data_IF_250484399625
#
_entry.id   IF_250484399625
#
_cell.length_a   1.000
_cell.length_b   1.000
_cell.length_c   1.000
_cell.angle_alpha   90.00
_cell.angle_beta   90.00
_cell.angle_gamma   90.00
#
_symmetry.space_group_name_H-M   'P 1'
#
loop_
_entity.id
_entity.type
_entity.pdbx_description
1 polymer ?
#
# COMPACT_ATOMS: atom_id res chain seq x y z
N UNK A 1 33.90 32.07 -18.96
CA UNK A 1 33.32 31.53 -20.08
C UNK A 1 33.62 30.15 -19.60
N UNK A 2 32.57 29.22 -18.76
CA UNK A 2 32.68 27.84 -18.28
C UNK A 2 31.76 27.07 -19.36
N UNK A 3 32.10 26.11 -19.67
CA UNK A 3 31.29 25.49 -21.11
C UNK A 3 30.67 24.77 -20.33
N UNK A 4 29.13 24.86 -20.37
CA UNK A 4 28.30 23.13 -20.05
C UNK A 4 28.60 22.35 -20.96
N UNK A 5 28.96 21.48 -20.30
CA UNK A 5 28.63 20.04 -20.54
C UNK A 5 27.77 19.38 -20.50
N UNK A 6 26.94 19.90 -21.76
CA UNK A 6 25.53 18.57 -22.31
C UNK A 6 25.51 17.19 -21.95
N UNK A 7 25.57 16.44 -21.00
CA UNK A 7 25.33 15.08 -20.69
C UNK A 7 24.66 14.56 -21.59
N UNK A 8 25.41 13.83 -22.19
CA UNK A 8 24.92 13.06 -23.59
C UNK A 8 24.08 11.95 -22.81
N UNK A 9 22.88 12.14 -23.20
CA UNK A 9 21.86 10.85 -22.78
C UNK A 9 22.10 9.65 -23.96
N UNK A 10 22.17 8.37 -22.83
CA UNK A 10 22.85 7.27 -23.29
C UNK A 10 21.53 6.93 -24.67
N UNK A 11 21.96 6.60 -26.03
CA UNK A 11 21.45 6.34 -27.21
C UNK A 11 19.92 5.23 -27.30
N UNK A 12 18.76 5.55 -27.28
CA UNK A 12 17.84 4.79 -27.68
C UNK A 12 18.25 4.44 -28.53
N UNK A 13 18.18 2.93 -29.07
CA UNK A 13 17.86 2.47 -30.57
C UNK A 13 17.12 1.84 -30.96
N UNK A 14 16.41 2.99 -31.60
CA UNK A 14 15.24 2.33 -32.73
C UNK A 14 14.93 0.96 -32.93
N UNK A 15 14.79 0.11 -32.79
CA UNK A 15 15.04 -1.25 -32.76
C UNK A 15 13.65 -2.20 -33.27
N UNK A 16 14.02 -2.39 -34.93
CA UNK A 16 12.91 -3.17 -35.20
C UNK A 16 11.16 -2.91 -35.66
N UNK A 17 11.04 -2.52 -36.78
CA UNK A 17 9.76 -2.50 -37.44
C UNK A 17 8.85 -4.16 -37.42
N UNK A 18 7.89 -4.03 -36.26
CA UNK A 18 6.71 -4.72 -36.53
C UNK A 18 5.46 -4.50 -36.62
N UNK A 19 4.96 -5.20 -37.95
CA UNK A 19 3.79 -4.70 -38.29
C UNK A 19 3.89 -3.24 -38.75
N UNK A 20 5.03 -2.83 -39.19
CA UNK A 20 4.68 -1.24 -39.66
C UNK A 20 4.79 0.24 -38.52
N UNK A 21 5.19 -0.37 -37.15
CA UNK A 21 5.30 0.10 -35.97
C UNK A 21 7.30 0.71 -35.74
N UNK A 22 7.08 1.71 -35.54
CA UNK A 22 8.77 2.17 -34.85
C UNK A 22 8.82 1.85 -33.20
N UNK A 23 9.52 1.10 -32.77
CA UNK A 23 9.66 0.54 -31.62
C UNK A 23 10.71 0.97 -30.74
N UNK A 24 10.68 1.98 -29.78
CA UNK A 24 11.85 2.91 -28.74
C UNK A 24 12.15 1.56 -27.96
N UNK A 25 13.40 1.14 -27.70
CA UNK A 25 13.52 0.41 -27.01
C UNK A 25 14.99 1.23 -25.46
N UNK A 26 14.25 1.03 -24.46
CA UNK A 26 14.99 1.23 -23.25
C UNK A 26 15.62 -0.28 -22.70
N UNK A 27 17.20 0.00 -21.93
CA UNK A 27 17.40 -1.36 -21.44
C UNK A 27 17.09 -1.10 -20.02
N UNK A 28 17.27 -2.12 -19.03
CA UNK A 28 16.76 -2.37 -17.76
C UNK A 28 18.60 -1.60 -17.36
N UNK A 29 18.41 -0.86 -16.11
CA UNK A 29 19.42 -0.09 -15.52
C UNK A 29 19.27 1.37 -15.75
N UNK A 30 19.19 1.66 -17.09
CA UNK A 30 18.56 2.85 -17.62
C UNK A 30 17.36 3.82 -17.16
N UNK A 31 18.02 4.65 -16.33
CA UNK A 31 17.06 5.60 -15.97
C UNK A 31 16.81 6.87 -17.02
N UNK A 32 15.69 7.81 -16.92
CA UNK A 32 15.47 8.36 -18.05
C UNK A 32 14.07 8.40 -18.86
N UNK A 33 14.08 9.57 -19.87
CA UNK A 33 13.01 9.14 -21.03
C UNK A 33 13.41 8.26 -22.19
N UNK A 34 12.23 7.61 -22.06
CA UNK A 34 11.95 6.64 -23.72
C UNK A 34 11.77 7.22 -24.31
N UNK A 35 10.82 8.09 -24.76
CA UNK A 35 9.79 8.88 -25.35
C UNK A 35 9.81 10.11 -25.13
N UNK A 36 10.01 11.23 -25.69
CA UNK A 36 9.40 12.54 -25.43
C UNK A 36 8.75 13.07 -26.36
N UNK A 37 7.67 14.51 -26.56
CA UNK A 37 7.17 14.55 -28.01
C UNK A 37 6.08 13.66 -27.68
N UNK A 38 5.75 13.92 -29.11
CA UNK A 38 5.24 14.58 -30.22
C UNK A 38 5.07 15.70 -29.15
N UNK A 39 5.60 17.39 -29.73
CA UNK A 39 4.56 18.67 -29.92
C UNK A 39 3.91 18.90 -30.07
N UNK A 40 3.00 18.38 -29.65
CA UNK A 40 1.54 19.09 -30.44
C UNK A 40 0.59 20.06 -30.00
N UNK A 41 0.22 21.34 -31.03
CA UNK A 41 -0.27 22.12 -30.37
C UNK A 41 -1.67 21.83 -30.47
N UNK A 42 -2.71 21.98 -29.12
CA UNK A 42 -4.16 21.79 -29.86
C UNK A 42 -5.12 22.37 -29.23
N UNK A 43 -6.26 22.38 -29.66
CA UNK A 43 -7.28 22.96 -29.28
C UNK A 43 -7.87 23.32 -27.96
N UNK A 44 -8.58 24.22 -26.80
CA UNK A 44 -9.32 23.73 -26.23
C UNK A 44 -10.75 22.52 -26.17
N UNK A 45 -10.67 21.55 -25.35
CA UNK A 45 -11.58 20.32 -25.58
C UNK A 45 -10.78 18.87 -24.37
N UNK A 46 -11.46 18.02 -24.40
CA UNK A 46 -11.06 16.89 -23.38
C UNK A 46 -10.33 15.78 -24.84
N UNK A 47 -9.38 15.24 -24.36
CA UNK A 47 -8.31 14.42 -24.81
C UNK A 47 -8.41 12.96 -24.13
N UNK A 48 -8.04 12.46 -25.53
CA UNK A 48 -7.56 10.78 -24.70
C UNK A 48 -6.15 10.93 -26.05
N UNK A 49 -4.97 10.38 -25.26
CA UNK A 49 -4.00 9.52 -25.59
C UNK A 49 -4.02 8.31 -25.59
N UNK A 50 -3.18 7.16 -26.57
CA UNK A 50 -3.44 5.89 -26.44
C UNK A 50 -1.88 5.60 -26.44
N UNK A 51 -0.99 4.79 -25.07
CA UNK A 51 0.47 5.00 -25.24
C UNK A 51 0.33 3.23 -25.74
N UNK A 52 1.57 2.74 -26.60
CA UNK A 52 1.94 1.45 -26.52
C UNK A 52 2.78 0.93 -25.63
N UNK A 53 3.02 0.11 -24.63
CA UNK A 53 3.95 -0.03 -23.89
C UNK A 53 4.12 -1.85 -23.55
N UNK A 54 5.53 -2.40 -23.38
CA UNK A 54 5.71 -3.65 -23.14
C UNK A 54 7.22 -4.04 -22.42
N UNK A 55 7.76 -5.05 -22.30
CA UNK A 55 8.41 -4.97 -21.27
C UNK A 55 9.60 -5.75 -22.77
N UNK A 56 10.87 -5.77 -22.20
CA UNK A 56 11.65 -6.44 -23.25
C UNK A 56 12.15 -7.74 -22.81
N UNK A 57 11.92 -8.06 -21.03
CA UNK A 57 11.98 -9.03 -20.67
C UNK A 57 10.69 -9.85 -20.05
N UNK A 58 10.20 -11.01 -19.59
CA UNK A 58 9.20 -11.34 -18.63
C UNK A 58 9.52 -10.79 -17.19
N UNK A 59 8.58 -10.39 -16.50
CA UNK A 59 8.73 -9.84 -15.38
C UNK A 59 9.30 -11.31 -14.15
N UNK A 60 10.59 -10.84 -13.87
CA UNK A 60 11.29 -11.87 -12.86
C UNK A 60 11.27 -11.73 -11.85
N UNK A 61 10.35 -12.59 -10.63
CA UNK A 61 10.26 -12.82 -9.12
C UNK A 61 9.00 -12.31 -9.51
N UNK A 62 8.19 -12.16 -7.87
CA UNK A 62 7.24 -11.99 -7.39
C UNK A 62 6.21 -10.65 -6.88
N UNK A 63 7.22 -9.53 -6.44
CA UNK A 63 6.98 -8.12 -5.89
C UNK A 63 7.17 -7.80 -7.32
N UNK A 64 5.78 -6.68 -7.55
CA UNK A 64 5.22 -6.09 -8.90
C UNK A 64 6.16 -4.72 -8.11
N UNK A 65 7.24 -4.78 -9.51
CA UNK A 65 7.98 -3.34 -9.45
C UNK A 65 7.59 -2.62 -10.13
N UNK A 66 7.54 -1.06 -10.19
CA UNK A 66 7.11 -0.11 -10.70
C UNK A 66 8.36 0.12 -11.70
N UNK A 67 8.23 0.10 -13.49
CA UNK A 67 9.01 0.38 -14.55
C UNK A 67 9.41 1.54 -14.81
N UNK A 68 8.87 2.52 -14.50
CA UNK A 68 8.07 3.73 -15.42
C UNK A 68 7.45 4.42 -14.83
N UNK A 69 6.84 5.66 -15.82
CA UNK A 69 5.56 5.72 -16.13
C UNK A 69 5.47 6.50 -17.17
N UNK A 70 4.29 7.45 -16.98
CA UNK A 70 3.26 7.89 -18.53
C UNK A 70 2.79 8.97 -18.21
N UNK A 71 3.05 10.28 -18.85
CA UNK A 71 2.18 11.48 -18.31
C UNK A 71 2.42 12.16 -19.79
N UNK A 72 0.72 13.17 -19.68
CA UNK A 72 0.78 14.16 -20.62
C UNK A 72 1.04 15.67 -19.83
N UNK A 73 1.84 16.47 -20.43
CA UNK A 73 2.15 17.77 -19.85
C UNK A 73 2.32 18.99 -20.70
N UNK A 74 2.17 19.99 -20.19
CA UNK A 74 2.11 21.39 -21.29
C UNK A 74 3.24 22.26 -20.50
N UNK A 75 3.31 23.39 -20.80
CA UNK A 75 4.27 23.80 -19.89
C UNK A 75 6.09 23.72 -20.10
N UNK A 76 6.22 23.20 -21.29
CA UNK A 76 8.09 22.56 -21.61
C UNK A 76 8.31 21.21 -19.94
N UNK A 77 6.68 20.71 -19.66
CA UNK A 77 6.40 19.72 -18.79
C UNK A 77 6.78 20.33 -17.33
N UNK A 78 6.22 21.02 -17.33
CA UNK A 78 6.26 21.99 -15.91
C UNK A 78 4.53 21.19 -14.89
N UNK A 79 3.98 21.45 -16.14
CA UNK A 79 2.41 21.17 -15.42
C UNK A 79 1.61 19.89 -16.01
N UNK A 80 1.94 19.25 -15.35
CA UNK A 80 1.25 17.80 -15.94
C UNK A 80 -0.17 17.50 -15.36
N UNK A 81 -0.64 17.52 -17.00
CA UNK A 81 -2.24 16.88 -17.08
C UNK A 81 -2.58 15.87 -16.58
N UNK A 82 -2.33 14.73 -16.70
CA UNK A 82 -2.44 13.10 -16.59
C UNK A 82 -1.34 12.30 -16.41
N UNK A 83 -1.10 11.27 -15.83
CA UNK A 83 -0.09 10.86 -15.50
C UNK A 83 -0.57 9.16 -14.59
N UNK A 84 0.06 8.29 -15.17
CA UNK A 84 -0.12 6.82 -14.84
C UNK A 84 1.28 6.22 -14.16
N UNK A 85 1.33 5.55 -13.84
CA UNK A 85 2.78 4.52 -13.05
C UNK A 85 2.48 3.34 -14.08
N UNK A 86 3.55 2.79 -14.47
CA UNK A 86 4.27 1.49 -14.71
C UNK A 86 4.23 0.43 -14.01
N UNK A 87 4.09 -0.47 -14.00
CA UNK A 87 4.42 -1.77 -13.18
C UNK A 87 4.35 -3.50 -14.18
N UNK A 88 5.74 -3.81 -13.71
CA UNK A 88 5.48 -5.07 -13.98
C UNK A 88 4.01 -5.93 -14.18
N UNK A 89 3.33 -5.66 -13.52
CA UNK A 89 2.13 -6.47 -13.23
C UNK A 89 0.93 -6.29 -14.47
N UNK A 90 1.45 -5.11 -15.18
CA UNK A 90 0.50 -4.26 -15.91
C UNK A 90 0.97 -4.56 -17.39
N UNK A 91 2.01 -5.19 -17.41
CA UNK A 91 3.02 -5.10 -18.78
C UNK A 91 3.41 -6.44 -19.15
N UNK A 92 3.52 -6.91 -20.27
CA UNK A 92 3.98 -8.30 -20.95
C UNK A 92 4.84 -7.81 -21.97
N UNK A 93 6.04 -8.52 -22.68
CA UNK A 93 6.45 -8.79 -23.90
C UNK A 93 5.71 -8.18 -25.20
N UNK A 94 3.90 -8.49 -25.17
CA UNK A 94 3.56 -7.77 -25.87
C UNK A 94 3.39 -6.22 -25.86
N UNK A 95 2.93 -5.60 -26.72
CA UNK A 95 2.63 -3.83 -26.41
C UNK A 95 0.96 -4.30 -25.96
N UNK A 96 0.92 -3.62 -24.64
CA UNK A 96 -0.77 -3.33 -23.92
C UNK A 96 -0.54 -1.64 -24.62
N UNK A 97 -1.94 -1.64 -24.69
CA UNK A 97 -2.80 0.21 -24.95
C UNK A 97 -3.04 0.27 -23.62
N UNK A 98 -2.51 1.72 -22.70
CA UNK A 98 -2.42 1.95 -21.65
C UNK A 98 -3.14 3.52 -22.51
N UNK A 99 -4.30 4.37 -21.90
CA UNK A 99 -5.06 5.27 -21.94
C UNK A 99 -4.91 6.43 -20.94
N UNK A 100 -4.25 7.30 -21.00
CA UNK A 100 -4.70 8.48 -20.79
C UNK A 100 -5.58 9.84 -20.75
N UNK A 101 -6.09 10.36 -20.09
CA UNK A 101 -7.13 11.82 -20.37
C UNK A 101 -6.71 12.74 -19.85
N UNK A 102 -6.71 13.60 -20.85
CA UNK A 102 -6.60 14.75 -20.14
C UNK A 102 -7.62 15.97 -20.66
N UNK A 103 -7.68 17.00 -19.95
CA UNK A 103 -8.66 18.62 -20.14
C UNK A 103 -7.55 19.57 -20.92
N UNK A 104 -7.92 20.43 -21.62
CA UNK A 104 -7.35 21.70 -22.10
C UNK A 104 -8.50 22.77 -21.76
N UNK A 105 -7.74 24.00 -21.22
CA UNK A 105 -8.68 24.91 -21.60
C UNK A 105 -8.72 26.04 -22.17
N UNK A 106 -6.96 25.84 -22.98
CA UNK A 106 -7.28 27.20 -23.94
C UNK A 106 -6.08 25.96 -24.68
N UNK A 107 -5.83 26.80 -25.90
CA UNK A 107 -5.13 26.18 -27.04
C UNK A 107 -2.92 26.41 -26.45
N UNK A 108 -2.79 25.20 -26.34
CA UNK A 108 -1.59 25.00 -25.99
C UNK A 108 -0.95 23.76 -26.46
N UNK A 109 0.72 23.92 -26.53
CA UNK A 109 0.88 22.73 -26.76
C UNK A 109 1.69 21.34 -25.92
N UNK A 110 1.07 20.90 -26.00
CA UNK A 110 1.16 19.70 -25.34
C UNK A 110 2.04 18.48 -25.50
N UNK A 111 2.72 18.07 -24.80
CA UNK A 111 4.01 16.59 -24.72
C UNK A 111 3.42 15.33 -24.01
N UNK A 112 3.92 14.14 -24.35
CA UNK A 112 3.74 12.92 -24.13
C UNK A 112 4.40 12.39 -24.19
N UNK A 113 4.96 11.84 -22.64
CA UNK A 113 6.39 11.40 -22.48
C UNK A 113 5.93 9.55 -21.78
N UNK A 114 7.31 8.83 -22.04
CA UNK A 114 7.20 7.67 -21.23
C UNK A 114 8.85 7.39 -20.67
N UNK A 115 8.68 7.52 -19.41
CA UNK A 115 9.81 7.67 -18.82
C UNK A 115 9.78 6.33 -17.98
N UNK A 116 11.23 5.91 -17.97
CA UNK A 116 11.57 4.33 -17.39
C UNK A 116 12.49 4.89 -16.53
N UNK A 117 12.42 4.26 -14.93
CA UNK A 117 12.83 4.53 -13.69
C UNK A 117 14.47 3.50 -13.39
N UNK A 118 14.86 2.30 -14.62
CA UNK A 118 15.69 1.80 -14.88
C UNK A 118 15.46 0.17 -13.95
N UNK A 119 14.27 -0.10 -13.60
CA UNK A 119 13.85 -1.17 -12.62
C UNK A 119 13.82 -2.33 -13.81
N UNK A 120 13.31 -1.95 -15.01
CA UNK A 120 12.61 -2.92 -16.27
C UNK A 120 13.33 -1.83 -17.44
N UNK A 121 13.49 -2.88 -18.48
CA UNK A 121 13.42 -2.51 -20.47
C UNK A 121 12.27 -3.08 -20.10
N UNK A 122 11.98 -1.38 -21.17
CA UNK A 122 10.85 -1.26 -21.68
C UNK A 122 10.70 -0.89 -23.19
N UNK A 123 9.47 -1.47 -24.25
CA UNK A 123 9.36 -1.41 -25.38
C UNK A 123 7.96 -0.16 -25.82
N UNK A 124 8.84 0.33 -26.32
CA UNK A 124 7.08 1.81 -26.29
C UNK A 124 6.95 2.25 -27.86
N UNK A 125 5.72 1.96 -28.51
CA UNK A 125 5.39 2.46 -29.52
C UNK A 125 5.63 3.85 -29.59
N UNK A 126 6.85 4.40 -30.96
CA UNK A 126 6.83 5.75 -30.92
C UNK A 126 5.59 6.30 -31.65
N UNK A 127 4.69 5.96 -31.95
CA UNK A 127 2.55 6.23 -32.03
C UNK A 127 2.52 6.40 -31.35
N UNK A 128 1.75 7.41 -30.80
CA UNK A 128 1.10 7.64 -29.68
C UNK A 128 -0.60 8.17 -30.42
N UNK A 129 -1.53 7.92 -30.54
CA UNK A 129 -2.97 7.98 -30.82
C UNK A 129 -3.76 9.04 -29.69
N UNK A 130 -4.03 10.36 -30.72
CA UNK A 130 -4.54 11.12 -29.78
C UNK A 130 -5.76 11.44 -30.58
N UNK A 131 -7.13 11.23 -29.66
CA UNK A 131 -8.24 11.67 -30.16
C UNK A 131 -9.36 12.54 -28.96
N UNK A 132 -9.97 13.06 -29.98
CA UNK A 132 -11.26 13.98 -29.37
C UNK A 132 -12.12 12.99 -28.38
N UNK A 133 -12.36 13.48 -27.10
CA UNK A 133 -12.70 12.95 -26.04
C UNK A 133 -14.77 13.67 -26.44
N UNK A 134 -15.19 12.26 -26.10
CA UNK A 134 -16.96 12.73 -25.91
C UNK A 134 -17.70 13.33 -24.61
N UNK A 135 -18.00 13.61 -24.30
CA UNK A 135 -18.24 14.67 -22.73
C UNK A 135 -18.18 13.74 -21.44
N UNK A 136 -19.42 12.42 -21.95
CA UNK A 136 -19.58 11.63 -21.51
C UNK A 136 -18.94 10.15 -20.92
N UNK A 137 -17.92 9.68 -21.97
CA UNK A 137 -16.41 9.26 -21.46
C UNK A 137 -15.87 9.21 -20.58
N UNK A 138 -15.68 8.18 -19.81
CA UNK A 138 -14.86 8.60 -18.16
C UNK A 138 -13.21 8.50 -18.92
N UNK A 139 -12.34 8.81 -18.31
CA UNK A 139 -11.03 9.37 -18.48
C UNK A 139 -10.01 7.54 -17.99
N UNK A 140 -10.01 6.69 -18.91
CA UNK A 140 -9.68 5.21 -18.31
C UNK A 140 -9.05 4.79 -19.62
N UNK A 141 -7.62 4.19 -19.01
CA UNK A 141 -7.58 2.95 -19.10
C UNK A 141 -8.47 1.10 -18.84
N UNK A 142 -9.13 0.80 -19.06
CA UNK A 142 -9.94 -0.39 -18.36
C UNK A 142 -9.63 -0.89 -16.96
N UNK A 143 -10.16 -0.24 -16.05
CA UNK A 143 -9.95 -1.56 -14.79
C UNK A 143 -10.06 -2.59 -14.60
N UNK A 144 -11.13 -3.00 -15.57
CA UNK A 144 -11.08 -4.53 -15.80
C UNK A 144 -11.15 -4.70 -17.06
N UNK A 145 -10.66 -6.23 -17.37
CA UNK A 145 -10.91 -6.54 -18.89
C UNK A 145 -11.81 -5.97 -19.83
N UNK A 146 -12.17 -5.95 -20.91
CA UNK A 146 -13.01 -6.10 -21.91
C UNK A 146 -14.57 -6.81 -21.86
N UNK A 147 -15.88 -6.63 -21.49
CA UNK A 147 -16.92 -7.44 -21.62
C UNK A 147 -16.48 -8.17 -20.14
N UNK A 148 -16.00 -7.96 -18.90
CA UNK A 148 -15.45 -8.77 -17.11
C UNK A 148 -17.07 -7.93 -16.96
N UNK A 149 -17.88 -8.95 -16.30
CA UNK A 149 -18.79 -8.83 -15.53
C UNK A 149 -18.28 -7.92 -14.38
N UNK A 150 -19.45 -6.87 -13.77
CA UNK A 150 -19.66 -6.02 -12.93
C UNK A 150 -20.57 -6.32 -11.89
N UNK A 151 -20.99 -7.37 -11.53
CA UNK A 151 -21.98 -7.82 -10.24
C UNK A 151 -22.41 -6.92 -9.47
N UNK A 152 -21.06 -6.18 -8.88
CA UNK A 152 -21.00 -5.91 -7.78
C UNK A 152 -21.41 -4.20 -7.39
N UNK A 153 -22.69 -3.96 -6.78
CA UNK A 153 -22.90 -2.81 -6.72
C UNK A 153 -22.01 -1.83 -5.78
N UNK A 154 -21.41 -1.98 -5.17
CA UNK A 154 -20.59 -1.63 -4.55
C UNK A 154 -19.37 -1.05 -5.07
N UNK A 155 -18.35 -1.82 -6.44
CA UNK A 155 -17.95 -1.76 -7.30
C UNK A 155 -17.91 -0.37 -8.03
N UNK A 156 -19.21 -0.27 -8.83
CA UNK A 156 -19.63 0.87 -9.72
C UNK A 156 -20.03 2.18 -8.63
N UNK A 157 -20.25 1.94 -7.14
CA UNK A 157 -20.26 2.96 -6.72
C UNK A 157 -19.22 3.66 -5.89
N UNK A 158 -18.23 3.25 -5.92
CA UNK A 158 -17.08 3.54 -5.19
C UNK A 158 -16.00 3.25 -6.39
N UNK A 159 -15.96 3.34 -7.54
CA UNK A 159 -15.20 3.55 -9.12
C UNK A 159 -13.80 4.29 -8.72
N UNK A 160 -14.05 5.55 -8.17
CA UNK A 160 -13.00 6.67 -8.33
C UNK A 160 -12.14 5.76 -7.22
N UNK A 161 -12.35 5.32 -5.82
CA UNK A 161 -11.27 4.69 -5.13
C UNK A 161 -10.85 3.36 -5.31
N UNK A 162 -11.57 2.40 -6.38
CA UNK A 162 -10.85 1.48 -7.22
C UNK A 162 -10.00 1.86 -8.27
N UNK A 163 -10.33 3.02 -8.40
CA UNK A 163 -9.71 3.84 -9.80
C UNK A 163 -8.35 4.17 -9.26
N UNK A 164 -7.74 5.10 -8.22
CA UNK A 164 -6.56 4.80 -7.42
C UNK A 164 -6.44 3.67 -7.14
N UNK A 165 -6.59 2.80 -6.73
CA UNK A 165 -5.73 1.62 -6.32
C UNK A 165 -5.07 1.10 -7.20
N UNK A 166 -6.14 1.01 -8.71
CA UNK A 166 -5.81 0.45 -10.00
C UNK A 166 -4.72 1.15 -11.05
N UNK A 167 -4.82 2.67 -9.92
CA UNK A 167 -3.46 3.56 -10.71
C UNK A 167 -2.32 3.22 -9.97
N UNK A 168 -2.46 2.59 -8.59
CA UNK A 168 -1.34 2.62 -7.60
C UNK A 168 -0.54 1.33 -8.00
N UNK A 169 -0.90 0.42 -8.42
CA UNK A 169 -0.56 -1.05 -8.73
C UNK A 169 -1.80 -2.37 -8.52
N UNK A 170 -2.81 -1.61 -8.26
CA UNK A 170 -4.09 -3.13 -7.90
C UNK A 170 -4.14 -3.88 -8.82
N UNK A 171 -4.42 -4.63 -9.43
CA UNK A 171 -5.16 -5.81 -10.27
C UNK A 171 -6.56 -5.87 -9.39
N UNK A 172 -7.38 -5.71 -10.47
CA UNK A 172 -9.06 -5.71 -9.99
C UNK A 172 -9.80 -6.86 -10.57
N UNK A 173 -10.42 -8.17 -9.68
CA UNK A 173 -11.37 -8.73 -9.79
C UNK A 173 -12.76 -8.57 -9.37
N UNK A 174 -13.88 -7.65 -9.88
CA UNK A 174 -15.07 -7.96 -9.45
C UNK A 174 -16.12 -9.23 -9.38
N UNK A 175 -16.29 -9.25 -8.29
CA UNK A 175 -16.97 -10.88 -7.68
C UNK A 175 -18.40 -10.71 -7.46
N UNK A 176 -19.62 -11.35 -7.47
CA UNK A 176 -20.54 -11.44 -6.81
C UNK A 176 -20.68 -11.14 -5.42
N UNK A 177 -19.36 -11.59 -4.68
CA UNK A 177 -19.80 -10.76 -2.90
C UNK A 177 -18.84 -9.47 -2.51
N UNK A 178 -18.16 -9.08 -3.86
CA UNK A 178 -17.14 -8.02 -3.80
C UNK A 178 -16.05 -7.75 -4.57
N UNK A 179 -15.34 -6.82 -4.57
CA UNK A 179 -13.88 -6.81 -5.64
C UNK A 179 -13.00 -7.47 -5.02
N UNK A 180 -12.45 -7.85 -5.55
CA UNK A 180 -10.65 -8.85 -5.48
C UNK A 180 -9.92 -7.62 -5.16
N UNK A 181 -9.06 -7.01 -4.54
CA UNK A 181 -7.69 -6.41 -4.91
C UNK A 181 -6.73 -7.17 -4.96
N UNK A 182 -5.56 -6.93 -5.97
CA UNK A 182 -4.30 -8.13 -5.67
C UNK A 182 -3.12 -6.98 -5.64
N UNK A 183 -2.32 -6.40 -5.31
CA UNK A 183 -1.31 -6.00 -5.30
C UNK A 183 0.16 -7.00 -4.89
N UNK A 184 1.01 -6.76 -6.10
CA UNK A 184 2.03 -8.05 -6.04
C UNK A 184 1.28 -9.41 -5.67
N UNK A 185 1.64 -10.28 -4.95
CA UNK A 185 1.15 -11.75 -4.72
C UNK A 185 -0.02 -11.29 -3.61
N UNK A 186 0.08 -10.86 -3.24
CA UNK A 186 -1.14 -10.07 -2.45
C UNK A 186 -2.44 -10.15 -2.53
N UNK A 187 -3.52 -10.78 -2.30
CA UNK A 187 -4.75 -10.89 -2.60
C UNK A 187 -5.80 -10.28 -1.77
N UNK A 188 -6.69 -9.47 -1.86
CA UNK A 188 -7.91 -9.47 -0.65
C UNK A 188 -9.26 -8.72 -0.97
N UNK A 189 -9.98 -9.13 -0.71
CA UNK A 189 -11.11 -8.43 -0.70
C UNK A 189 -11.64 -6.89 -0.18
N UNK A 190 -12.20 -6.13 -1.16
CA UNK A 190 -12.73 -4.73 -0.54
C UNK A 190 -13.75 -4.97 -1.04
N UNK A 191 -15.16 -4.33 0.32
CA UNK A 191 -16.33 -4.93 0.30
C UNK A 191 -16.85 -3.41 1.18
N UNK A 192 -16.12 -2.79 1.74
CA UNK A 192 -16.60 -2.06 2.13
C UNK A 192 -15.58 -0.28 2.26
N UNK A 193 -15.90 0.81 2.39
CA UNK A 193 -15.28 2.25 2.20
C UNK A 193 -13.72 2.15 3.42
N UNK A 194 -14.12 1.34 4.43
CA UNK A 194 -12.58 1.46 5.39
C UNK A 194 -11.60 0.96 4.21
N UNK A 195 -11.64 -0.41 3.97
CA UNK A 195 -10.79 -0.86 3.19
C UNK A 195 -9.86 -0.20 2.15
N UNK A 196 -10.37 0.91 1.73
CA UNK A 196 -9.86 1.53 0.61
C UNK A 196 -8.53 2.54 1.84
N UNK A 197 -8.86 2.53 2.88
CA UNK A 197 -7.94 3.58 3.36
C UNK A 197 -6.67 2.71 4.12
N UNK A 198 -7.22 1.07 4.64
CA UNK A 198 -6.35 0.08 5.27
C UNK A 198 -5.56 -0.29 4.20
N UNK A 199 -5.81 -0.35 2.99
CA UNK A 199 -4.88 -0.96 1.51
C UNK A 199 -4.15 0.53 1.23
N UNK A 200 -5.03 1.51 0.93
CA UNK A 200 -3.75 3.21 1.10
C UNK A 200 -2.37 3.17 1.94
N UNK A 201 -2.99 2.78 3.17
CA UNK A 201 -1.61 2.64 4.29
C UNK A 201 -0.76 2.02 3.87
N UNK A 202 -1.70 0.62 3.42
CA UNK A 202 -0.87 -0.63 3.80
C UNK A 202 0.45 -1.17 2.08
N UNK A 203 -0.63 -0.78 1.65
CA UNK A 203 0.33 -1.04 -0.05
C UNK A 203 0.47 -0.06 -0.94
N UNK A 204 -0.04 1.51 -0.81
CA UNK A 204 -0.04 2.43 -1.33
C UNK A 204 1.02 3.20 -0.56
N UNK A 205 1.26 4.08 0.16
CA UNK A 205 1.90 4.62 1.45
C UNK A 205 2.84 3.72 1.61
N UNK A 206 3.09 2.45 1.89
CA UNK A 206 3.49 1.67 2.70
C UNK A 206 4.22 2.10 4.04
N UNK A 207 2.98 2.86 4.70
CA UNK A 207 3.44 3.03 6.20
C UNK A 207 4.15 2.02 6.93
N UNK A 208 3.84 0.77 7.02
CA UNK A 208 4.60 -0.03 8.00
C UNK A 208 5.69 -0.76 7.21
N UNK A 209 6.17 -0.64 5.76
CA UNK A 209 6.90 -1.20 5.10
C UNK A 209 7.91 -1.57 6.21
N UNK A 210 8.95 -2.63 6.13
CA UNK A 210 10.04 -3.05 6.82
C UNK A 210 11.24 -3.49 5.72
N UNK A 211 12.86 -2.99 5.70
CA UNK A 211 13.22 -3.41 5.01
C UNK A 211 14.18 -4.61 5.54
N UNK A 212 13.94 -5.53 6.15
CA UNK A 212 14.80 -6.23 6.75
C UNK A 212 15.64 -7.09 6.69
N UNK A 213 16.83 -7.49 7.69
CA UNK A 213 18.58 -7.80 7.13
C UNK A 213 18.59 -9.21 7.36
N UNK A 214 17.89 -9.60 8.37
CA UNK A 214 17.70 -11.02 8.81
C UNK A 214 16.21 -11.42 8.94
N UNK A 215 15.80 -12.79 9.13
CA UNK A 215 15.09 -13.43 9.46
C UNK A 215 14.39 -12.98 10.46
N UNK A 216 13.07 -12.91 10.51
CA UNK A 216 12.11 -12.06 11.57
C UNK A 216 10.79 -12.53 11.60
N UNK A 217 10.18 -12.53 13.12
CA UNK A 217 9.08 -12.71 13.77
C UNK A 217 8.11 -11.12 13.78
N UNK A 218 7.13 -11.10 12.98
CA UNK A 218 6.11 -9.68 13.69
C UNK A 218 5.37 -10.14 14.14
N UNK A 219 4.72 -9.06 14.96
CA UNK A 219 3.26 -8.99 15.83
C UNK A 219 2.76 -8.29 15.41
N UNK A 220 2.04 -8.56 14.82
CA UNK A 220 0.81 -7.36 14.13
C UNK A 220 -0.40 -7.56 15.32
N UNK A 221 -0.57 -6.74 16.41
CA UNK A 221 -1.20 -6.00 17.62
C UNK A 221 -1.83 -5.19 16.88
N UNK A 222 -3.43 -5.52 16.35
CA UNK A 222 -4.72 -4.83 16.13
C UNK A 222 -4.56 -5.72 14.71
N UNK A 223 -4.87 -6.24 13.89
CA UNK A 223 -4.60 -7.28 12.75
C UNK A 223 -5.61 -6.42 12.07
N UNK A 224 -6.87 -6.15 12.28
CA UNK A 224 -7.59 -5.58 11.36
C UNK A 224 -8.31 -6.76 10.33
N UNK A 225 -8.60 -6.07 9.49
CA UNK A 225 -9.01 -7.41 8.53
C UNK A 225 -7.56 -8.07 7.50
N UNK A 226 -6.40 -8.06 8.57
CA UNK A 226 -5.35 -8.91 8.05
C UNK A 226 -4.01 -8.66 6.76
N UNK A 227 -4.46 -7.36 6.67
CA UNK A 227 -3.52 -7.24 5.15
C UNK A 227 -2.11 -6.79 5.69
N UNK A 228 -1.96 -5.91 6.58
CA UNK A 228 -0.69 -5.93 7.18
C UNK A 228 0.07 -6.96 7.38
N UNK A 229 -0.50 -7.98 8.24
CA UNK A 229 -0.14 -9.50 8.32
C UNK A 229 -0.11 -10.06 6.75
N UNK A 230 -0.51 -9.98 6.16
CA UNK A 230 -0.28 -10.84 4.83
C UNK A 230 1.18 -10.18 3.78
N UNK A 231 0.54 -8.81 4.03
CA UNK A 231 2.52 -7.74 3.65
C UNK A 231 3.30 -7.86 4.10
N UNK A 232 3.18 -8.28 5.76
CA UNK A 232 4.40 -8.77 5.84
C UNK A 232 4.70 -10.52 5.83
N UNK A 233 3.54 -11.34 5.76
CA UNK A 233 4.31 -12.63 5.83
C UNK A 233 4.83 -12.76 4.29
N UNK A 234 4.28 -11.83 3.31
CA UNK A 234 4.80 -11.75 1.53
C UNK A 234 6.57 -11.38 1.38
N UNK A 235 6.82 -10.93 2.55
CA UNK A 235 8.50 -10.93 3.09
C UNK A 235 8.86 -11.72 3.05
N UNK A 236 9.92 -12.50 1.98
CA UNK A 236 10.59 -14.05 2.15
C UNK A 236 11.24 -13.60 3.65
N UNK A 237 11.99 -12.31 4.23
CA UNK A 237 12.68 -12.82 5.76
C UNK A 237 11.97 -12.56 6.70
N UNK A 238 10.36 -12.64 6.64
CA UNK A 238 8.89 -13.00 7.75
C UNK A 238 8.86 -13.98 7.24
N UNK A 239 9.33 -15.00 8.77
CA UNK A 239 9.11 -16.05 8.82
C UNK A 239 7.93 -17.06 9.93
N UNK A 240 6.98 -16.20 10.21
CA UNK A 240 6.11 -16.07 11.23
C UNK A 240 5.63 -14.71 11.33
N UNK A 241 4.24 -14.53 11.84
CA UNK A 241 3.25 -13.67 11.93
C UNK A 241 2.45 -14.00 13.08
N UNK A 242 2.43 -13.50 14.19
CA UNK A 242 1.54 -13.50 15.23
C UNK A 242 0.60 -11.77 15.25
N UNK A 243 -0.96 -12.73 15.03
CA UNK A 243 -1.85 -11.47 14.93
C UNK A 243 -2.86 -11.63 15.60
N UNK A 244 -2.91 -10.57 16.57
CA UNK A 244 -3.84 -10.48 17.40
C UNK A 244 -4.96 -9.15 17.22
N UNK A 245 -6.43 -9.84 17.18
CA UNK A 245 -7.74 -9.19 16.87
C UNK A 245 -8.98 -9.81 17.68
N UNK A 246 -9.33 -8.71 19.22
CA UNK A 246 -10.33 -8.94 19.40
C UNK A 246 -11.72 -9.13 19.08
N UNK A 247 -11.60 -8.60 18.20
CA UNK A 247 -13.18 -8.59 17.32
C UNK A 247 -13.82 -9.59 16.24
N UNK A 248 -14.48 -10.06 16.35
CA UNK A 248 -14.99 -11.34 15.56
C UNK A 248 -15.70 -10.80 14.17
N UNK A 249 -15.87 -9.65 13.72
CA UNK A 249 -16.26 -9.12 12.05
C UNK A 249 -14.89 -8.92 11.66
N UNK A 250 -13.79 -7.92 12.29
CA UNK A 250 -12.64 -8.07 11.21
C UNK A 250 -11.77 -9.40 11.23
N UNK A 251 -11.90 -10.36 12.08
CA UNK A 251 -11.44 -12.06 12.26
C UNK A 251 -11.79 -13.13 11.16
N UNK A 252 -12.72 -12.09 10.86
CA UNK A 252 -13.77 -13.48 9.75
C UNK A 252 -13.66 -12.90 8.82
N UNK A 253 -13.40 -11.63 8.26
CA UNK A 253 -12.75 -10.73 6.72
C UNK A 253 -11.09 -11.26 6.69
N UNK A 254 -10.38 -10.94 7.90
CA UNK A 254 -9.23 -11.73 8.20
C UNK A 254 -8.76 -13.19 7.32
N UNK A 255 -9.64 -13.71 8.09
CA UNK A 255 -10.04 -15.45 7.06
C UNK A 255 -10.47 -15.52 5.61
N UNK A 256 -11.26 -14.29 5.42
CA UNK A 256 -11.97 -14.61 3.99
C UNK A 256 -10.02 -13.86 2.94
N UNK A 257 -9.44 -13.41 3.55
CA UNK A 257 -8.64 -12.77 2.85
C UNK A 257 -7.12 -13.72 3.46
N UNK A 258 -7.09 -14.49 4.40
CA UNK A 258 -5.73 -15.37 4.44
C UNK A 258 -6.20 -16.63 3.31
N UNK A 259 -7.70 -17.11 3.07
CA UNK A 259 -7.76 -18.10 2.11
C UNK A 259 -7.35 -17.49 0.52
N UNK A 260 -7.33 -16.32 -0.20
CA UNK A 260 -7.26 -15.71 -0.94
C UNK A 260 -5.22 -16.07 -0.83
N UNK A 261 -4.66 -16.52 -0.15
CA UNK A 261 -3.32 -16.29 -0.05
C UNK A 261 -2.92 -17.51 1.11
N UNK A 262 -2.91 -18.68 0.33
CA UNK A 262 -2.20 -20.14 0.85
C UNK A 262 -0.85 -19.77 1.67
N UNK A 263 -0.26 -19.64 0.53
CA UNK A 263 1.74 -19.51 0.93
C UNK A 263 1.86 -18.64 1.59
N UNK A 264 1.21 -17.11 2.11
CA UNK A 264 1.44 -16.24 2.90
C UNK A 264 0.28 -16.86 4.29
N UNK A 265 -0.90 -17.03 4.54
CA UNK A 265 -1.53 -17.53 5.80
C UNK A 265 -0.50 -18.76 6.53
N UNK A 266 -0.26 -19.60 5.92
CA UNK A 266 0.75 -20.30 6.48
C UNK A 266 2.10 -20.00 7.77
N UNK A 267 2.18 -19.01 7.04
CA UNK A 267 2.57 -18.02 8.21
C UNK A 267 2.44 -17.41 9.47
N UNK A 268 0.73 -16.97 9.59
CA UNK A 268 -0.05 -16.29 10.04
C UNK A 268 -0.96 -17.00 10.91
N UNK A 269 -0.07 -16.84 12.32
CA UNK A 269 -1.19 -17.22 13.54
C UNK A 269 -1.87 -16.13 14.17
N UNK A 270 -3.57 -16.33 14.06
CA UNK A 270 -4.44 -15.51 14.97
C UNK A 270 -4.54 -15.87 15.94
N UNK A 271 -4.77 -14.57 16.81
CA UNK A 271 -5.18 -14.85 18.09
C UNK A 271 -6.33 -13.89 18.10
N UNK A 272 -7.27 -14.11 18.96
CA UNK A 272 -8.62 -14.27 18.81
C UNK A 272 -8.74 -13.48 20.22
N UNK A 273 -8.08 -12.41 21.05
CA UNK A 273 -8.11 -11.97 21.79
C UNK A 273 -7.16 -10.33 21.48
N UNK A 274 -7.76 -9.57 22.22
CA UNK A 274 -6.85 -8.37 22.48
C UNK A 274 -5.66 -8.59 23.46
N UNK A 275 -4.56 -7.67 23.89
CA UNK A 275 -4.01 -7.28 24.53
C UNK A 275 -3.81 -6.19 25.40
N UNK A 276 -3.21 -6.08 26.61
CA UNK A 276 -3.28 -5.25 27.77
C UNK A 276 -2.44 -5.32 28.69
N UNK A 277 -2.26 -4.91 29.75
CA UNK A 277 -1.50 -5.14 31.15
C UNK A 277 -2.16 -6.48 32.16
N UNK A 278 -3.46 -6.86 31.97
CA UNK A 278 -3.94 -8.05 32.75
C UNK A 278 -5.01 -8.41 31.88
N UNK A 279 -5.52 -9.76 31.92
CA UNK A 279 -6.44 -11.03 31.34
C UNK A 279 -7.67 -10.07 32.20
N UNK A 280 -8.63 -9.78 30.97
CA UNK A 280 -9.72 -9.14 31.29
C UNK A 280 -10.83 -9.30 30.37
N UNK A 281 -12.18 -9.14 30.62
CA UNK A 281 -13.25 -8.93 29.94
C UNK A 281 -13.96 -7.46 29.35
N UNK A 282 -13.88 -6.95 28.16
CA UNK A 282 -14.05 -5.71 28.05
C UNK A 282 -14.71 -5.55 27.30
N UNK A 283 -16.61 -4.73 27.19
CA UNK A 283 -17.37 -4.42 26.78
C UNK A 283 -17.07 -3.25 25.87
N UNK A 284 -16.93 -3.00 24.72
CA UNK A 284 -16.63 -2.46 23.83
C UNK A 284 -17.92 -2.10 22.51
N UNK A 285 -18.17 -0.60 22.65
CA UNK A 285 -19.53 -0.27 21.44
C UNK A 285 -18.67 -0.49 20.27
N UNK A 286 -19.12 -1.30 19.19
CA UNK A 286 -18.73 -1.44 18.00
C UNK A 286 -19.91 -1.18 16.61
N UNK A 287 -20.15 -0.81 15.62
CA UNK A 287 -20.91 -0.54 14.38
C UNK A 287 -21.06 -2.04 13.67
N UNK A 288 -21.98 -1.81 13.10
CA UNK A 288 -22.69 -3.50 12.20
C UNK A 288 -21.73 -3.37 11.15
N UNK A 289 -21.14 -2.00 10.32
CA UNK A 289 -20.66 -1.59 9.42
C UNK A 289 -19.20 -1.69 9.07
N UNK A 290 -18.51 -0.92 10.46
CA UNK A 290 -16.94 -0.54 10.91
C UNK A 290 -16.03 -1.58 11.24
N UNK A 291 -15.20 -1.43 10.78
CA UNK A 291 -13.71 -1.37 11.90
C UNK A 291 -14.06 -0.38 12.82
N UNK A 292 -13.15 -1.42 14.27
CA UNK A 292 -13.31 -0.08 15.46
C UNK A 292 -12.90 1.55 15.42
N UNK A 293 -11.81 1.24 14.69
CA UNK A 293 -11.36 2.92 14.01
C UNK A 293 -12.55 3.99 14.11
N UNK A 294 -14.31 3.76 13.85
CA UNK A 294 -14.82 4.59 13.30
C UNK A 294 -16.04 4.61 14.58
N UNK A 295 -15.92 3.33 15.58
CA UNK A 295 -16.71 3.02 16.14
C UNK A 295 -16.69 3.52 18.06
N UNK A 296 -15.41 4.05 18.43
CA UNK A 296 -14.88 4.57 19.35
C UNK A 296 -15.57 5.86 19.60
N UNK A 297 -15.65 6.52 18.37
CA UNK A 297 -15.68 8.12 18.55
C UNK A 297 -17.45 8.28 18.47
N UNK A 298 -18.08 7.72 18.85
CA UNK A 298 -19.68 7.74 19.10
C UNK A 298 -20.47 9.01 18.30
N UNK A 299 -21.20 8.62 16.86
CA UNK A 299 -22.27 9.35 16.59
C UNK A 299 -22.61 7.94 15.10
N UNK A 300 -23.87 7.73 15.42
CA UNK A 300 -24.23 6.70 14.52
C UNK A 300 -25.79 6.11 15.06
N UNK A 301 -26.83 5.90 14.46
CA UNK A 301 -27.80 4.52 14.82
C UNK A 301 -27.06 3.17 14.72
N UNK A 302 -27.37 2.43 15.80
CA UNK A 302 -26.71 0.65 15.19
C UNK A 302 -25.36 0.34 16.12
N UNK A 303 -25.33 1.57 17.37
CA UNK A 303 -23.98 0.76 18.55
C UNK A 303 -24.67 -0.65 19.30
N UNK A 304 -24.02 -1.57 18.48
CA UNK A 304 -23.89 -3.13 19.65
C UNK A 304 -23.08 -2.74 20.30
N UNK A 305 -22.81 -3.72 21.93
CA UNK A 305 -22.07 -3.35 22.51
C UNK A 305 -21.39 -5.29 21.89
N UNK A 306 -20.63 -5.38 22.17
CA UNK A 306 -19.08 -6.77 21.82
C UNK A 306 -18.30 -7.09 23.25
N UNK A 307 -18.58 -8.13 23.60
CA UNK A 307 -17.43 -8.40 25.08
C UNK A 307 -16.37 -9.18 24.53
N UNK A 308 -15.32 -8.56 24.36
CA UNK A 308 -14.05 -8.74 23.75
C UNK A 308 -13.00 -9.48 25.15
N UNK A 309 -12.25 -10.60 25.00
CA UNK A 309 -11.41 -10.87 25.95
C UNK A 309 -9.93 -10.09 25.42
N UNK A 310 -9.44 -9.80 26.38
CA UNK A 310 -7.92 -9.31 26.48
C UNK A 310 -7.23 -9.64 27.61
N UNK A 311 -5.70 -10.11 27.46
CA UNK A 311 -5.11 -10.76 27.54
C UNK A 311 -3.74 -10.11 28.28
N UNK A 312 -2.91 -10.45 29.22
CA UNK A 312 -1.41 -9.62 29.62
C UNK A 312 -0.74 -9.75 28.62
N UNK A 313 -0.23 -9.05 28.22
CA UNK A 313 0.60 -8.41 27.10
C UNK A 313 1.81 -10.00 27.25
N UNK A 314 2.55 -9.47 28.54
CA UNK A 314 3.96 -10.28 28.81
C UNK A 314 3.66 -11.49 28.79
N UNK A 315 2.73 -12.06 29.16
CA UNK A 315 2.28 -13.34 29.68
C UNK A 315 2.13 -14.15 27.87
N UNK A 316 1.38 -13.48 27.23
CA UNK A 316 1.39 -13.71 25.94
C UNK A 316 2.67 -13.93 24.80
N UNK A 317 3.06 -12.44 25.23
CA UNK A 317 4.32 -12.41 23.97
C UNK A 317 5.94 -12.85 24.70
N UNK A 318 5.79 -13.11 26.08
CA UNK A 318 7.46 -13.75 26.52
C UNK A 318 7.41 -14.99 26.27
N UNK A 319 6.92 -15.71 25.73
CA UNK A 319 6.94 -17.57 25.43
C UNK A 319 7.30 -16.77 23.64
N UNK A 320 6.55 -16.48 23.23
CA UNK A 320 6.57 -16.22 21.90
C UNK A 320 8.14 -14.98 21.31
N UNK A 321 8.26 -14.83 21.80
CA UNK A 321 9.50 -13.78 22.08
C UNK A 321 10.49 -14.63 22.00
N UNK A 322 10.79 -15.06 23.18
CA UNK A 322 11.50 -16.26 23.38
C UNK A 322 11.54 -17.68 22.43
N UNK A 323 10.54 -18.23 21.29
CA UNK A 323 10.48 -18.98 20.62
C UNK A 323 11.47 -18.18 19.35
N UNK A 324 11.16 -16.80 18.82
CA UNK A 324 11.63 -15.98 18.00
C UNK A 324 13.03 -16.03 18.62
N UNK A 325 13.56 -15.47 19.34
CA UNK A 325 15.54 -15.43 20.06
C UNK A 325 15.53 -16.55 19.24
N UNK A 326 15.08 -18.01 20.37
CA UNK A 326 15.63 -19.08 19.89
C UNK A 326 15.74 -19.35 18.82
N UNK A 327 15.17 -18.97 17.73
CA UNK A 327 15.83 -19.33 16.30
C UNK A 327 15.98 -18.43 15.61
N UNK A 328 16.83 -17.42 16.35
CA UNK A 328 17.67 -16.38 15.66
C UNK A 328 17.10 -15.12 15.42
N UNK A 329 15.83 -14.97 15.14
CA UNK A 329 14.84 -13.74 14.89
C UNK A 329 15.02 -12.65 15.29
N UNK A 330 14.65 -11.54 14.37
CA UNK A 330 14.52 -10.07 14.72
C UNK A 330 12.88 -10.20 15.13
N UNK A 331 12.71 -9.26 16.17
CA UNK A 331 11.16 -9.00 16.62
C UNK A 331 11.01 -7.63 16.18
N UNK A 332 9.64 -7.95 15.31
CA UNK A 332 9.53 -6.53 14.82
C UNK A 332 7.88 -6.43 15.10
N UNK A 333 7.80 -5.58 15.79
CA UNK A 333 5.78 -5.22 16.14
C UNK A 333 5.30 -4.01 15.65
N UNK A 334 4.06 -4.46 15.06
CA UNK A 334 3.10 -3.36 14.70
C UNK A 334 2.21 -3.32 16.03
N UNK A 335 1.82 -1.94 16.38
CA UNK A 335 0.93 -1.83 17.43
C UNK A 335 -0.42 -0.90 17.41
N UNK A 336 -0.82 -0.77 17.03
CA UNK A 336 -2.17 -0.47 16.90
C UNK A 336 -3.61 -0.75 16.97
N UNK A 337 -4.05 -0.57 18.48
CA UNK A 337 -4.84 -1.09 19.00
C UNK A 337 -5.98 -0.08 19.55
N UNK A 338 -6.21 0.99 19.20
CA UNK A 338 -7.01 1.97 19.30
C UNK A 338 -7.38 2.52 21.18
N UNK A 339 -5.89 2.19 21.75
CA UNK A 339 -6.04 3.12 23.02
C UNK A 339 -5.54 2.28 23.78
N UNK A 340 -5.10 0.58 23.33
CA UNK A 340 -4.59 -0.55 24.28
C UNK A 340 -3.07 -0.08 24.51
N UNK A 341 -2.40 0.38 23.87
CA UNK A 341 -0.55 0.61 23.71
C UNK A 341 -0.37 0.60 25.11
N UNK A 342 -0.81 2.12 25.45
CA UNK A 342 -0.13 2.64 26.80
C UNK A 342 0.04 0.93 28.06
N UNK A 343 -1.30 0.44 27.74
CA UNK A 343 -1.25 -0.95 29.19
C UNK A 343 -0.27 -1.65 28.42
N UNK A 344 -0.27 -2.34 27.35
CA UNK A 344 0.66 -3.15 26.90
C UNK A 344 2.40 -2.90 26.61
N UNK A 345 2.61 -1.61 26.27
CA UNK A 345 3.91 -0.78 26.90
C UNK A 345 4.18 -1.05 28.46
N UNK A 346 3.10 -0.71 29.52
CA UNK A 346 3.56 -0.97 30.74
C UNK A 346 3.75 -2.37 30.95
N UNK A 347 2.67 -2.88 30.37
CA UNK A 347 3.17 -4.61 30.32
C UNK A 347 4.81 -5.24 30.42
N UNK A 348 5.27 -5.15 28.87
CA UNK A 348 6.47 -5.12 28.34
C UNK A 348 7.48 -4.53 28.93
N UNK A 349 7.55 -3.60 29.66
CA UNK A 349 8.37 -2.52 30.31
C UNK A 349 8.72 -3.48 31.67
N UNK A 350 7.32 -3.85 32.62
CA UNK A 350 7.00 -4.42 33.79
C UNK A 350 7.92 -5.52 33.86
N UNK A 351 8.05 -6.77 32.50
CA UNK A 351 7.92 -7.91 31.93
C UNK A 351 9.81 -7.53 31.42
N UNK A 352 10.51 -6.38 31.71
CA UNK A 352 11.70 -6.48 30.41
C UNK A 352 11.69 -6.64 29.28
N UNK A 353 10.35 -6.94 28.67
CA UNK A 353 10.05 -7.86 26.85
C UNK A 353 11.15 -6.85 25.95
N UNK A 354 11.12 -5.28 26.36
CA UNK A 354 11.74 -4.47 25.03
C UNK A 354 12.75 -5.28 24.65
N UNK A 355 13.67 -5.40 26.00
CA UNK A 355 15.11 -5.98 25.07
C UNK A 355 15.32 -7.01 24.44
N UNK A 356 13.92 -7.58 24.08
CA UNK A 356 14.21 -8.90 22.81
C UNK A 356 13.76 -8.45 21.58
N UNK A 357 12.86 -7.16 21.49
CA UNK A 357 12.19 -6.27 20.21
C UNK A 357 13.56 -5.74 19.39
N UNK A 358 13.64 -5.45 18.17
CA UNK A 358 14.61 -5.16 17.46
C UNK A 358 13.59 -3.86 16.98
N UNK A 359 12.83 -3.77 16.15
CA UNK A 359 11.44 -2.52 15.78
C UNK A 359 10.43 -2.64 15.99
N UNK A 360 9.37 -1.16 16.72
CA UNK A 360 7.88 -0.61 16.76
C UNK A 360 7.82 -0.05 15.84
N UNK A 361 6.81 -0.28 14.80
CA UNK A 361 5.47 0.72 14.63
C UNK A 361 4.64 1.00 15.24
N UNK A 362 3.90 2.01 15.48
CA UNK A 362 3.67 2.14 16.36
C UNK A 362 2.57 3.32 16.23
N UNK A 363 0.88 2.86 16.40
CA UNK A 363 -0.10 4.22 16.22
C UNK A 363 -0.66 4.41 17.64
N UNK A 364 -0.84 5.48 17.99
CA UNK A 364 -1.09 5.55 19.28
C UNK A 364 -2.09 6.31 19.62
N UNK A 365 -3.23 5.93 20.67
CA UNK A 365 -4.82 6.59 20.70
C UNK A 365 -4.96 7.06 22.13
N UNK A 366 -5.49 8.21 22.28
CA UNK A 366 -5.73 8.62 23.45
C UNK A 366 -6.94 7.23 24.09
N UNK A 367 -7.50 7.20 23.39
CA UNK A 367 -8.96 6.58 23.88
C UNK A 367 -9.13 6.03 25.31
N UNK A 368 -8.49 5.44 25.71
CA UNK A 368 -8.64 4.52 27.02
C UNK A 368 -7.80 5.62 27.63
N UNK A 369 -6.86 6.39 27.10
CA UNK A 369 -5.86 6.95 28.20
C UNK A 369 -5.90 8.76 28.21
N UNK A 370 -6.54 9.40 28.64
CA UNK A 370 -6.55 10.68 28.08
C UNK A 370 -6.28 11.23 28.64
N UNK A 371 -5.04 11.23 30.00
CA UNK A 371 -4.05 11.68 30.34
C UNK A 371 -2.74 11.82 30.24
N UNK A 372 -2.48 10.52 28.91
CA UNK A 372 -1.49 10.11 28.42
C UNK A 372 -0.61 10.52 26.85
N UNK A 373 -0.27 10.80 26.13
CA UNK A 373 0.47 11.01 25.35
C UNK A 373 2.03 10.17 24.34
N UNK A 374 1.96 11.00 23.35
CA UNK A 374 3.26 10.62 22.45
C UNK A 374 4.84 10.36 23.68
N UNK A 375 4.64 11.44 24.32
CA UNK A 375 5.48 12.02 25.07
C UNK A 375 6.08 10.74 26.38
N UNK A 376 5.23 10.39 26.69
CA UNK A 376 4.77 8.33 27.68
C UNK A 376 5.76 7.82 27.19
N UNK A 377 5.38 7.12 25.59
CA UNK A 377 5.48 6.20 25.01
C UNK A 377 6.84 6.33 24.01
N UNK A 378 7.31 7.51 24.12
CA UNK A 378 8.74 7.99 23.68
C UNK A 378 9.79 7.72 25.04
N UNK A 379 9.53 8.17 25.92
CA UNK A 379 9.82 8.39 27.38
C UNK A 379 10.04 6.77 27.41
N UNK A 380 9.54 5.88 27.84
CA UNK A 380 9.70 4.29 27.75
C UNK A 380 10.26 3.80 26.36
N UNK A 381 10.29 4.62 25.07
CA UNK A 381 11.11 3.76 24.23
C UNK A 381 12.81 4.27 24.42
N UNK A 382 12.79 5.22 24.62
CA UNK A 382 14.23 5.95 25.10
C UNK A 382 14.91 5.66 26.04
N UNK A 383 14.39 4.99 27.40
CA UNK A 383 14.74 4.20 28.29
C UNK A 383 14.49 2.65 28.11
N UNK A 384 14.47 2.33 27.27
CA UNK A 384 14.80 1.12 26.75
C UNK A 384 15.47 0.30 25.41
N UNK A 385 16.40 2.19 25.42
CA UNK A 385 17.36 1.84 24.22
C UNK A 385 16.90 2.26 22.54
N UNK A 386 15.63 2.70 22.41
CA UNK A 386 15.25 2.83 21.25
C UNK A 386 15.98 4.03 20.10
N UNK A 387 15.91 4.39 19.44
CA UNK A 387 15.96 5.63 18.50
C UNK A 387 14.41 5.78 18.14
N UNK A 388 13.58 6.44 18.68
CA UNK A 388 12.47 6.70 17.74
C UNK A 388 12.42 7.83 16.97
N UNK A 389 11.38 7.67 15.86
CA UNK A 389 11.08 9.08 15.13
C UNK A 389 9.29 9.08 15.76
N UNK A 390 9.15 10.72 15.84
CA UNK A 390 7.50 10.71 15.96
C UNK A 390 6.92 11.74 14.68
N UNK A 391 6.11 11.05 14.74
CA UNK A 391 4.87 11.66 13.46
C UNK A 391 3.89 11.84 13.58
N UNK A 392 3.54 12.40 15.07
CA UNK A 392 2.39 12.90 15.28
C UNK A 392 2.35 14.30 15.04
N UNK A 393 1.24 14.31 14.31
CA UNK A 393 0.75 15.33 13.25
C UNK A 393 0.06 16.62 14.83
N UNK A 394 1.27 17.86 14.65
CA UNK A 394 0.58 19.49 16.01
C UNK A 394 -0.61 19.57 15.89
N UNK A 395 -1.53 19.27 14.75
CA UNK A 395 -2.93 19.22 14.79
C UNK A 395 -3.56 18.31 15.49
N UNK A 396 -3.24 17.16 15.54
CA UNK A 396 -3.50 15.96 16.51
C UNK A 396 -3.21 15.13 17.48
N UNK A 397 -3.52 15.67 18.85
CA UNK A 397 -3.28 15.16 19.56
C UNK A 397 -4.03 14.12 20.67
N UNK A 398 -4.77 13.29 19.76
CA UNK A 398 -5.72 12.37 20.07
C UNK A 398 -4.90 11.07 19.65
N UNK A 399 -4.04 11.05 18.28
CA UNK A 399 -3.53 9.55 17.94
C UNK A 399 -2.34 10.77 17.04
N UNK A 400 -1.47 9.48 16.87
CA UNK A 400 -0.30 9.88 16.12
C UNK A 400 0.44 8.63 16.04
N UNK A 401 1.49 8.50 15.22
CA UNK A 401 2.32 7.07 14.64
C UNK A 401 3.83 7.45 15.06
N UNK A 402 4.36 6.81 15.88
CA UNK A 402 6.14 6.60 16.43
C UNK A 402 6.74 5.08 15.63
N UNK A 403 7.45 5.35 14.75
CA UNK A 403 8.51 4.42 14.52
C UNK A 403 9.91 4.40 15.53
N UNK A 404 9.83 3.41 16.21
CA UNK A 404 11.23 2.69 16.77
C UNK A 404 12.25 1.67 16.63
N UNK A 405 13.21 1.84 16.43
CA UNK A 405 14.86 0.75 15.88
C UNK A 405 15.44 0.75 17.05
N UNK A 406 15.93 -0.42 17.97
CA UNK A 406 16.43 -0.45 18.94
C UNK A 406 18.24 -0.03 18.38
N UNK A 407 18.77 0.51 18.95
CA UNK A 407 20.22 1.32 19.27
C UNK A 407 21.04 0.44 19.24
N UNK A 408 22.53 0.22 18.28
CA UNK A 408 23.18 -0.55 18.10
C UNK A 408 23.99 -0.74 19.22
#
# INVERSE_FOLDING_TARGET
MFGLKLFSAGKNKAGSSDMGRTLIRSNRGVDGPVVTGPYVRMAPGRYVVTFRVGLTEEPAGTADVRCGYLDVCIDCGNVILARTELFHSRLSKELREIHLAFDLDRETEVEFRVFNIGRAGLVVDEQRDVSARAPDVPDFTPMLPPGAPVPDAFFVDNAEHFRKMYENGARLAVVETGTIAQFGDVRFKVANPEDFQIAYEVFIVREYNACLRRRSTVFDIGMNVGLLSLFMASNPQVSEVHSFEPFALPRRRAAENFALNGRFADKITVHPFGLSDKDDQIAVAVSDQATISTSIRGRGDGVRTETIDVRAAADVLAPLFAAAKARGDDIVMKIDCEGAEFPIFESLRSASLFRSVTAIMLEWHRSWSPALSQDDLLAVLRAEGFIAFDRTLATDQFAGQILAVRAA
#
